data_IF_465326739191
#
_entry.id   IF_465326739191
#
_cell.length_a   1.000
_cell.length_b   1.000
_cell.length_c   1.000
_cell.angle_alpha   90.00
_cell.angle_beta   90.00
_cell.angle_gamma   90.00
#
_symmetry.space_group_name_H-M   'P 1'
#
loop_
_entity.id
_entity.type
_entity.pdbx_description
1 polymer ?
#
# COMPACT_ATOMS: atom_id res chain seq x y z
N UNK A 1 -6.00 6.95 16.04
CA UNK A 1 -7.28 5.73 16.32
C UNK A 1 -6.89 5.09 17.18
N UNK A 2 -7.63 4.79 18.26
CA UNK A 2 -7.77 3.73 19.45
C UNK A 2 -7.75 2.53 18.81
N UNK A 3 -6.66 1.75 18.80
CA UNK A 3 -6.52 0.37 18.45
C UNK A 3 -6.94 -0.52 19.40
N UNK A 4 -8.72 -0.88 19.98
CA UNK A 4 -9.13 -1.85 20.48
C UNK A 4 -8.29 -2.83 20.02
N UNK A 5 -7.89 -3.89 21.16
CA UNK A 5 -7.23 -5.26 21.62
C UNK A 5 -8.68 -5.80 21.71
N UNK A 6 -8.92 -7.09 21.58
CA UNK A 6 -10.21 -7.77 22.10
C UNK A 6 -9.26 -8.30 23.35
N UNK A 7 -10.32 -8.81 24.38
CA UNK A 7 -9.70 -9.58 25.23
C UNK A 7 -9.33 -11.08 25.20
N UNK A 8 -9.18 -11.55 23.91
CA UNK A 8 -8.49 -11.85 23.48
C UNK A 8 -6.87 -12.15 23.22
N UNK A 9 -6.97 -11.34 22.53
CA UNK A 9 -5.32 -10.67 21.70
C UNK A 9 -4.59 -10.26 23.45
N UNK A 10 -5.67 -9.67 24.44
CA UNK A 10 -4.90 -9.24 25.34
C UNK A 10 -4.36 -10.12 26.98
N UNK A 11 -5.29 -10.80 26.69
CA UNK A 11 -5.11 -12.73 27.34
C UNK A 11 -3.40 -12.91 27.14
N UNK A 12 -3.18 -13.42 25.70
CA UNK A 12 -2.44 -13.76 24.79
C UNK A 12 -0.93 -13.08 25.04
N UNK A 13 -0.86 -11.74 24.88
CA UNK A 13 -0.22 -10.69 25.00
C UNK A 13 0.34 -10.68 26.81
N UNK A 14 -0.71 -11.37 27.44
CA UNK A 14 -0.17 -11.46 28.81
C UNK A 14 0.39 -12.81 29.04
N UNK A 15 0.77 -13.62 28.35
CA UNK A 15 1.55 -14.73 28.01
C UNK A 15 2.93 -14.62 27.75
N UNK A 16 3.68 -15.37 28.11
CA UNK A 16 5.67 -15.55 28.08
C UNK A 16 5.69 -16.08 26.29
N UNK A 17 4.67 -16.77 25.96
CA UNK A 17 4.86 -17.85 24.63
C UNK A 17 3.98 -16.46 23.46
N UNK A 18 4.20 -15.31 22.77
CA UNK A 18 3.69 -14.64 21.79
C UNK A 18 3.91 -15.49 20.86
N UNK A 19 3.04 -15.83 20.05
CA UNK A 19 3.20 -16.36 18.39
C UNK A 19 2.55 -15.08 17.49
N UNK A 20 3.19 -14.36 17.30
CA UNK A 20 2.89 -13.22 16.00
C UNK A 20 2.86 -13.55 14.60
N UNK A 21 1.74 -13.28 14.10
CA UNK A 21 2.20 -13.61 12.40
C UNK A 21 1.62 -12.66 12.01
N UNK A 22 1.94 -12.66 10.65
CA UNK A 22 1.54 -11.24 9.36
C UNK A 22 0.68 -11.69 8.61
N UNK A 23 -0.48 -10.90 8.08
CA UNK A 23 -1.68 -11.58 7.33
C UNK A 23 -1.30 -10.42 5.85
N UNK A 24 -0.94 -10.30 5.50
CA UNK A 24 -0.99 -9.61 3.57
C UNK A 24 -2.04 -9.86 2.64
N UNK A 25 -2.54 -8.90 2.53
CA UNK A 25 -3.35 -8.41 1.60
C UNK A 25 -2.93 -8.29 0.45
N UNK A 26 -2.66 -7.99 -0.59
CA UNK A 26 -2.15 -7.34 -2.31
C UNK A 26 -3.09 -7.75 -2.89
N UNK A 27 -3.51 -6.17 -3.58
CA UNK A 27 -4.88 -5.68 -4.02
C UNK A 27 -4.69 -5.53 -5.48
N UNK A 28 -3.78 -6.67 -6.29
CA UNK A 28 -3.67 -7.08 -7.92
C UNK A 28 -4.90 -6.96 -8.36
N UNK A 29 -5.36 -7.07 -9.93
CA UNK A 29 -6.14 -7.50 -10.33
C UNK A 29 -6.83 -9.03 -10.05
N UNK A 30 -5.76 -9.80 -9.51
CA UNK A 30 -6.14 -11.14 -9.10
C UNK A 30 -5.74 -11.30 -7.51
N UNK A 31 -6.66 -10.53 -6.40
CA UNK A 31 -6.04 -10.48 -4.86
C UNK A 31 -4.91 -11.37 -4.53
N UNK A 32 -3.77 -10.97 -4.03
CA UNK A 32 -3.10 -12.18 -3.52
C UNK A 32 -2.96 -12.04 -2.10
N UNK A 33 -2.86 -13.05 -0.99
CA UNK A 33 -3.24 -13.11 0.35
C UNK A 33 -2.32 -14.13 0.50
N UNK A 34 -1.46 -13.51 1.69
CA UNK A 34 -0.36 -14.36 1.52
C UNK A 34 -0.16 -14.38 3.79
N UNK A 35 0.59 -15.63 4.37
CA UNK A 35 0.95 -15.04 5.51
C UNK A 35 2.27 -15.90 5.90
N UNK A 36 2.76 -15.26 7.18
CA UNK A 36 4.66 -15.63 7.23
C UNK A 36 4.42 -16.85 7.95
N UNK A 37 3.27 -17.42 8.44
CA UNK A 37 2.99 -18.57 9.00
C UNK A 37 3.46 -19.75 7.90
N UNK A 38 3.53 -21.05 8.42
CA UNK A 38 3.91 -22.33 8.19
C UNK A 38 3.01 -23.16 7.42
N UNK A 39 1.38 -22.59 7.92
CA UNK A 39 0.41 -22.94 6.92
C UNK A 39 -0.23 -22.29 7.15
N UNK A 40 -1.54 -22.29 6.09
CA UNK A 40 -2.72 -21.82 6.25
C UNK A 40 -3.46 -20.50 6.89
N UNK A 41 -3.76 -19.85 6.95
CA UNK A 41 -4.87 -19.07 7.90
C UNK A 41 -6.11 -18.51 7.29
N UNK A 42 -7.23 -18.49 7.78
CA UNK A 42 -8.68 -18.14 7.32
C UNK A 42 -8.73 -17.11 8.41
N UNK A 43 -8.73 -15.39 7.89
CA UNK A 43 -9.81 -14.97 8.72
C UNK A 43 -10.75 -13.85 8.31
N UNK A 44 -11.55 -13.42 9.17
CA UNK A 44 -12.94 -12.65 8.44
C UNK A 44 -12.69 -10.94 8.67
N UNK A 45 -11.30 -10.47 8.51
CA UNK A 45 -10.71 -9.30 9.05
C UNK A 45 -11.37 -8.23 8.06
N UNK A 46 -12.07 -8.30 7.16
CA UNK A 46 -12.29 -7.85 5.71
C UNK A 46 -14.40 -7.93 5.88
N UNK A 47 -14.62 -8.59 6.93
CA UNK A 47 -16.41 -8.83 7.00
C UNK A 47 -16.58 -10.06 5.78
N UNK A 48 -15.26 -10.72 5.17
CA UNK A 48 -15.88 -11.74 4.46
C UNK A 48 -14.28 -12.86 4.68
N UNK A 49 -14.84 -14.17 4.88
CA UNK A 49 -14.00 -15.29 5.39
C UNK A 49 -12.48 -15.08 4.02
N UNK A 50 -11.25 -14.67 4.11
CA UNK A 50 -10.25 -14.56 3.33
C UNK A 50 -9.36 -15.73 4.27
N UNK A 51 -8.63 -16.70 3.12
CA UNK A 51 -7.53 -17.69 3.38
C UNK A 51 -6.18 -17.02 2.94
N UNK A 52 -5.79 -16.68 3.58
CA UNK A 52 -3.98 -16.48 3.66
C UNK A 52 -3.41 -17.85 3.64
N UNK A 53 -2.46 -17.33 2.87
CA UNK A 53 -1.92 -19.03 1.87
C UNK A 53 -0.50 -18.62 2.29
N UNK A 54 -0.53 -19.94 3.45
CA UNK A 54 1.34 -20.24 3.86
C UNK A 54 2.47 -19.59 2.50
N UNK A 55 3.18 -19.20 2.73
CA UNK A 55 4.35 -18.41 2.16
C UNK A 55 5.32 -18.22 2.73
N UNK A 56 6.70 -18.84 1.53
CA UNK A 56 8.24 -18.98 1.92
C UNK A 56 8.24 -17.81 1.40
N UNK A 57 7.22 -16.88 0.66
CA UNK A 57 8.47 -15.61 -0.27
C UNK A 57 8.59 -14.53 0.36
N UNK A 58 7.71 -14.17 1.91
CA UNK A 58 7.79 -13.61 2.63
C UNK A 58 9.48 -13.27 3.03
N UNK A 59 10.19 -12.37 2.69
CA UNK A 59 11.63 -12.29 3.63
C UNK A 59 11.81 -11.43 4.28
N UNK A 60 10.75 -10.67 4.20
CA UNK A 60 10.80 -9.19 5.36
C UNK A 60 9.79 -8.30 5.29
N UNK A 61 9.43 -7.80 6.54
CA UNK A 61 8.72 -6.76 6.30
C UNK A 61 9.70 -4.95 7.05
N UNK A 62 9.97 -3.88 6.72
CA UNK A 62 10.80 -3.06 7.24
C UNK A 62 9.89 -2.75 8.31
N UNK A 63 10.81 -2.07 9.25
CA UNK A 63 10.16 -1.69 10.54
C UNK A 63 9.19 -0.35 10.23
N UNK A 64 8.02 -0.33 10.76
CA UNK A 64 7.11 0.65 11.03
C UNK A 64 7.13 1.95 11.49
N UNK A 65 7.71 2.82 11.80
CA UNK A 65 6.85 4.13 12.90
C UNK A 65 6.05 4.91 12.59
N UNK A 66 4.91 5.17 13.79
CA UNK A 66 4.47 6.16 13.55
C UNK A 66 4.39 7.06 14.34
N UNK A 67 4.09 8.39 13.60
CA UNK A 67 4.38 9.72 14.18
C UNK A 67 3.26 10.55 14.06
N UNK A 68 3.37 11.60 15.31
CA UNK A 68 2.06 12.39 15.26
C UNK A 68 1.96 13.32 14.01
N UNK A 69 2.68 13.76 13.47
CA UNK A 69 2.81 14.76 12.33
C UNK A 69 2.22 13.54 11.23
N UNK A 70 1.76 14.96 10.26
CA UNK A 70 0.95 13.99 9.08
C UNK A 70 1.98 13.73 8.24
N UNK A 71 2.75 12.82 8.07
CA UNK A 71 4.10 12.58 7.05
C UNK A 71 3.60 11.52 6.08
N UNK A 72 4.29 11.55 5.10
CA UNK A 72 4.45 10.23 4.38
C UNK A 72 5.66 9.02 5.23
N UNK A 73 4.44 7.69 5.55
CA UNK A 73 5.09 6.80 6.06
C UNK A 73 5.41 5.82 4.57
N UNK A 74 6.43 5.35 4.96
CA UNK A 74 6.97 4.02 3.97
C UNK A 74 7.12 3.03 4.57
N UNK A 75 5.99 1.85 3.82
CA UNK A 75 6.97 0.13 4.37
C UNK A 75 7.25 -0.44 2.79
N UNK A 76 8.77 -1.05 3.41
CA UNK A 76 9.18 -2.44 2.49
C UNK A 76 8.89 -3.47 2.46
N UNK A 77 7.95 -4.13 1.79
CA UNK A 77 7.92 -5.13 1.57
C UNK A 77 8.95 -6.03 0.90
N UNK A 78 9.67 -7.35 1.18
CA UNK A 78 10.28 -7.50 0.69
C UNK A 78 9.88 -9.01 0.28
N UNK A 79 10.11 -9.97 -1.30
CA UNK A 79 9.47 -11.19 -1.32
C UNK A 79 10.17 -11.67 -2.15
N UNK A 80 10.09 -13.27 -2.01
CA UNK A 80 10.98 -13.91 -2.60
C UNK A 80 10.13 -13.81 -3.96
N UNK A 81 11.31 -13.66 -5.14
CA UNK A 81 11.20 -14.13 -6.71
C UNK A 81 11.08 -15.15 -6.97
N UNK A 82 11.21 -16.65 -6.02
CA UNK A 82 10.55 -18.07 -6.36
C UNK A 82 9.94 -17.75 -7.28
N UNK A 83 8.39 -17.55 -7.20
CA UNK A 83 7.73 -17.51 -8.09
C UNK A 83 7.33 -16.74 -9.19
N UNK A 84 7.78 -17.49 -10.54
CA UNK A 84 7.72 -16.53 -11.58
C UNK A 84 6.00 -16.23 -11.70
N UNK A 85 5.39 -16.95 -11.34
CA UNK A 85 3.84 -16.28 -11.31
C UNK A 85 3.23 -14.91 -10.88
N UNK A 86 4.38 -14.50 -9.83
CA UNK A 86 4.30 -13.67 -8.68
C UNK A 86 4.98 -12.71 -9.77
N UNK A 87 6.65 -12.43 -10.16
CA UNK A 87 7.20 -11.99 -10.83
C UNK A 87 6.28 -11.47 -12.20
N UNK A 88 5.80 -12.61 -12.67
CA UNK A 88 4.79 -12.01 -13.90
C UNK A 88 3.95 -11.07 -14.15
N UNK A 89 2.88 -11.32 -12.93
CA UNK A 89 1.95 -10.06 -12.53
C UNK A 89 2.48 -8.79 -12.28
N UNK A 90 3.52 -8.74 -11.36
CA UNK A 90 4.14 -7.24 -11.65
C UNK A 90 4.56 -6.61 -12.84
N UNK A 91 5.26 -7.40 -13.36
CA UNK A 91 5.76 -6.90 -14.52
C UNK A 91 4.80 -6.38 -15.48
N UNK A 92 3.87 -7.40 -15.85
CA UNK A 92 2.67 -7.57 -16.91
C UNK A 92 1.45 -6.61 -16.50
N UNK A 93 1.48 -5.95 -15.20
CA UNK A 93 -0.05 -5.95 -14.43
C UNK A 93 0.41 -4.27 -14.02
N UNK A 94 -0.27 -3.27 -14.02
CA UNK A 94 0.09 -1.34 -13.55
C UNK A 94 -0.22 -2.01 -12.10
N UNK A 95 0.89 -2.32 -11.24
CA UNK A 95 0.48 -2.44 -9.72
C UNK A 95 0.68 -0.95 -9.42
N UNK A 96 1.09 -0.28 -9.68
CA UNK A 96 1.33 0.87 -9.05
C UNK A 96 -0.27 1.32 -8.30
N UNK A 97 -0.19 2.20 -7.49
CA UNK A 97 -1.33 2.47 -6.60
C UNK A 97 -2.22 1.54 -6.41
N UNK A 98 -2.08 0.33 -6.36
CA UNK A 98 -2.83 -1.07 -5.73
C UNK A 98 -2.74 -1.09 -4.70
N UNK A 99 -3.52 -1.14 -3.83
CA UNK A 99 -4.08 -1.05 -2.43
C UNK A 99 -2.85 -2.43 -1.44
N UNK A 100 -2.26 -2.00 -0.22
CA UNK A 100 -1.90 -3.19 0.12
C UNK A 100 -2.34 -2.97 1.89
N UNK A 101 -2.71 -4.50 2.45
CA UNK A 101 -2.70 -4.30 3.52
C UNK A 101 -2.30 -4.90 4.42
N UNK A 102 -1.97 -4.72 5.66
CA UNK A 102 -0.85 -6.08 6.52
C UNK A 102 -1.41 -5.63 7.85
N UNK A 103 -1.83 -6.47 8.10
CA UNK A 103 -2.61 -7.23 9.39
C UNK A 103 -1.73 -7.78 10.57
N UNK A 104 -1.33 -7.86 11.75
CA UNK A 104 -0.57 -8.35 12.84
C UNK A 104 -1.90 -9.44 13.79
N UNK A 105 -1.85 -10.84 13.73
CA UNK A 105 -2.60 -11.52 14.13
C UNK A 105 -2.01 -12.17 15.25
N UNK A 106 -2.64 -13.51 16.06
CA UNK A 106 -1.88 -13.79 17.13
C UNK A 106 -2.44 -15.86 16.94
N UNK A 107 -1.14 -16.27 17.55
CA UNK A 107 -1.97 -17.90 17.05
C UNK A 107 -2.18 -18.26 18.95
N UNK A 108 -3.10 -19.50 18.85
CA UNK A 108 -3.16 -19.37 20.34
C UNK A 108 -2.48 -21.04 20.58
N UNK A 109 -2.56 -21.63 21.46
CA UNK A 109 -1.79 -23.09 21.36
C UNK A 109 -1.87 -24.17 20.85
N UNK A 110 -3.34 -23.90 20.65
CA UNK A 110 -3.80 -25.38 19.13
C UNK A 110 -3.25 -24.50 17.47
N UNK A 111 -2.54 -23.27 17.81
CA UNK A 111 -1.65 -22.55 16.36
C UNK A 111 -3.05 -22.45 15.47
N UNK A 112 -4.78 -22.35 16.08
CA UNK A 112 -5.17 -21.47 15.21
C UNK A 112 -5.24 -19.51 15.34
N UNK A 113 -5.68 -18.59 14.25
CA UNK A 113 -5.69 -17.60 14.55
C UNK A 113 -6.79 -17.21 15.71
N UNK A 114 -5.97 -16.20 16.69
CA UNK A 114 -7.45 -15.96 17.67
C UNK A 114 -7.75 -14.19 16.90
N UNK A 115 -9.30 -14.68 16.96
CA UNK A 115 -10.13 -13.63 16.31
C UNK A 115 -9.76 -11.80 16.83
N UNK A 116 -10.31 -11.61 15.35
CA UNK A 116 -10.12 -9.82 15.07
C UNK A 116 -8.28 -9.19 14.74
N UNK A 117 -7.32 -9.64 14.11
CA UNK A 117 -6.24 -9.48 13.72
C UNK A 117 -6.37 -8.12 13.57
N UNK A 118 -5.04 -7.18 13.93
CA UNK A 118 -5.03 -5.94 14.68
C UNK A 118 -4.49 -5.43 13.07
N UNK A 119 -4.91 -4.31 12.22
CA UNK A 119 -4.35 -3.56 11.18
C UNK A 119 -2.49 -2.91 11.25
N UNK A 120 -2.26 -3.56 11.27
CA UNK A 120 -0.80 -2.66 11.26
C UNK A 120 -0.33 -1.51 10.47
N UNK A 121 -0.40 -2.10 8.98
CA UNK A 121 -0.39 -1.01 7.92
C UNK A 121 -1.74 -1.37 6.61
N UNK A 122 -1.68 0.00 6.12
CA UNK A 122 -2.67 0.36 5.07
C UNK A 122 -2.28 1.26 4.23
N UNK A 123 -1.57 1.05 3.05
CA UNK A 123 -1.26 1.50 2.00
C UNK A 123 -2.01 1.61 0.88
N UNK A 124 -0.51 2.27 -0.48
CA UNK A 124 -0.57 2.09 -1.89
C UNK A 124 0.57 1.56 -2.23
N UNK A 125 1.46 1.12 -3.62
CA UNK A 125 2.47 0.35 -3.92
C UNK A 125 2.68 1.73 -4.85
N UNK A 126 3.55 2.80 -4.11
CA UNK A 126 4.64 3.56 -4.92
C UNK A 126 5.26 3.02 -6.00
N UNK A 127 6.47 2.05 -5.50
CA UNK A 127 7.31 1.42 -6.49
C UNK A 127 7.57 0.24 -6.04
N UNK A 128 8.31 -0.83 -7.38
CA UNK A 128 8.46 -2.17 -7.30
C UNK A 128 10.23 -1.84 -7.78
N UNK A 129 11.30 -3.12 -6.94
CA UNK A 129 12.46 -2.96 -7.79
C UNK A 129 12.38 -4.71 -7.38
N UNK A 130 12.75 -4.92 -8.64
CA UNK A 130 13.11 -6.64 -8.96
C UNK A 130 14.47 -6.95 -8.96
N UNK A 131 15.34 -7.43 -8.08
CA UNK A 131 16.83 -7.70 -7.89
C UNK A 131 16.93 -9.18 -7.97
N UNK A 132 18.06 -9.31 -9.25
CA UNK A 132 18.25 -10.49 -9.47
C UNK A 132 19.63 -11.22 -9.51
N UNK A 133 19.73 -11.92 -8.80
CA UNK A 133 21.24 -12.82 -8.57
C UNK A 133 21.53 -13.86 -8.78
N UNK A 134 22.72 -14.64 -9.37
CA UNK A 134 23.13 -15.83 -9.45
C UNK A 134 22.59 -17.04 -8.59
N UNK A 135 21.87 -16.14 -6.88
CA UNK A 135 21.88 -17.04 -6.21
C UNK A 135 20.29 -16.57 -5.42
N UNK A 136 19.72 -15.83 -5.90
CA UNK A 136 18.60 -15.24 -5.45
C UNK A 136 17.86 -14.61 -6.26
N UNK A 137 16.22 -14.36 -6.05
CA UNK A 137 15.30 -13.06 -6.84
C UNK A 137 14.64 -12.25 -5.77
N UNK A 138 15.00 -11.43 -5.74
CA UNK A 138 13.91 -10.70 -4.39
C UNK A 138 12.87 -9.74 -5.06
N UNK A 139 11.73 -9.47 -4.91
CA UNK A 139 10.89 -8.06 -5.35
C UNK A 139 10.31 -7.47 -3.97
N UNK A 140 11.07 -5.90 -4.13
CA UNK A 140 10.54 -5.14 -3.30
C UNK A 140 9.56 -4.21 -3.47
N UNK A 141 8.21 -4.03 -2.81
CA UNK A 141 7.37 -3.85 -2.81
C UNK A 141 7.65 -2.39 -2.19
N UNK A 142 7.70 -0.97 -2.50
CA UNK A 142 7.75 0.14 -1.31
C UNK A 142 6.02 0.51 -1.17
N UNK A 143 5.49 0.43 -0.13
CA UNK A 143 4.03 0.58 -0.20
C UNK A 143 4.37 2.23 0.81
N UNK A 144 3.15 3.23 0.38
CA UNK A 144 3.08 4.36 1.25
C UNK A 144 1.71 4.71 1.50
N UNK A 145 1.78 5.42 2.48
CA UNK A 145 0.55 5.49 3.43
C UNK A 145 -0.68 6.29 2.27
N UNK A 146 -1.75 6.51 2.61
CA UNK A 146 -2.42 7.39 2.06
C UNK A 146 -2.51 8.68 1.62
N UNK A 147 -1.56 8.91 2.96
CA UNK A 147 -0.89 10.74 2.95
C UNK A 147 -0.31 11.20 2.12
N UNK A 148 0.30 10.52 0.99
CA UNK A 148 1.38 10.16 -0.34
C UNK A 148 0.64 11.44 -1.56
N UNK A 149 -0.93 10.80 -1.25
CA UNK A 149 -1.92 11.64 -2.29
C UNK A 149 -2.36 13.00 -2.17
N UNK A 150 -1.66 13.70 -0.76
CA UNK A 150 -1.58 14.83 -0.42
C UNK A 150 -0.04 15.56 -1.43
N UNK A 151 0.68 14.82 -1.56
CA UNK A 151 2.05 15.27 -2.05
C UNK A 151 1.79 15.29 -3.53
N UNK A 152 0.86 14.34 -4.31
CA UNK A 152 0.97 13.99 -5.33
C UNK A 152 0.87 15.65 -6.13
N UNK A 153 1.37 16.17 -6.71
CA UNK A 153 1.27 17.18 -7.76
C UNK A 153 0.10 16.99 -9.21
N UNK A 154 -0.69 17.38 -9.11
CA UNK A 154 -1.69 17.19 -10.00
C UNK A 154 -0.96 17.53 -11.34
N UNK A 155 -1.05 17.42 -12.42
CA UNK A 155 -0.49 17.59 -13.78
C UNK A 155 -0.79 18.40 -14.52
N UNK A 156 -2.53 19.03 -14.04
CA UNK A 156 -3.30 19.95 -14.68
C UNK A 156 -2.38 21.15 -15.07
N UNK A 157 -2.57 21.79 -16.12
CA UNK A 157 -1.86 22.65 -16.47
C UNK A 157 -3.11 23.98 -16.32
N UNK A 158 -2.75 25.26 -16.19
CA UNK A 158 -3.54 26.37 -16.61
C UNK A 158 -3.74 26.77 -17.70
N UNK A 159 -4.10 25.98 -18.47
CA UNK A 159 -4.49 26.41 -19.82
C UNK A 159 -5.73 26.18 -20.38
N UNK A 160 -6.12 26.68 -21.88
CA UNK A 160 -7.09 26.62 -22.17
C UNK A 160 -7.88 25.16 -22.47
N UNK A 161 -6.52 24.82 -23.94
CA UNK A 161 -6.23 23.29 -24.12
C UNK A 161 -6.94 22.29 -22.25
N UNK A 162 -6.04 22.57 -21.34
CA UNK A 162 -6.54 21.57 -20.34
C UNK A 162 -7.58 21.86 -19.40
N UNK A 163 -8.38 23.17 -19.97
CA UNK A 163 -9.62 23.93 -19.48
C UNK A 163 -10.39 23.04 -19.89
N UNK A 164 -10.32 23.10 -21.45
CA UNK A 164 -11.48 22.27 -22.05
C UNK A 164 -11.50 20.80 -22.42
N UNK A 165 -10.66 19.69 -21.81
CA UNK A 165 -10.37 18.82 -21.96
C UNK A 165 -11.51 18.70 -20.70
N UNK A 166 -11.50 19.25 -19.72
CA UNK A 166 -12.73 18.48 -18.51
C UNK A 166 -14.08 19.13 -19.15
N UNK A 167 -14.30 20.55 -19.21
CA UNK A 167 -15.12 21.48 -19.31
C UNK A 167 -15.50 21.59 -20.86
N UNK A 168 -16.23 20.97 -22.11
CA UNK A 168 -16.11 21.32 -23.43
C UNK A 168 -16.68 22.76 -23.09
N UNK A 169 -15.93 23.66 -24.27
CA UNK A 169 -16.56 24.94 -24.57
C UNK A 169 -16.52 25.72 -23.25
N UNK A 170 -15.52 25.74 -22.28
CA UNK A 170 -15.36 26.50 -21.58
C UNK A 170 -14.26 27.43 -21.90
N UNK A 171 -14.26 28.62 -22.17
CA UNK A 171 -12.70 29.66 -22.62
C UNK A 171 -12.80 30.41 -21.75
N UNK A 172 -12.57 30.11 -20.67
CA UNK A 172 -12.26 30.68 -19.18
C UNK A 172 -10.89 31.17 -19.35
N UNK A 173 -10.05 30.50 -19.45
CA UNK A 173 -8.47 29.75 -19.72
C UNK A 173 -8.34 30.36 -21.41
N UNK A 174 -8.92 31.35 -22.27
CA UNK A 174 -8.26 31.29 -23.45
C UNK A 174 -7.68 32.37 -23.50
N UNK A 175 -7.25 33.28 -22.90
CA UNK A 175 -5.84 34.07 -22.59
C UNK A 175 -4.78 33.51 -21.32
N UNK A 176 -4.88 32.41 -21.38
CA UNK A 176 -3.95 32.44 -19.85
C UNK A 176 -2.87 32.03 -20.36
N UNK A 177 -2.43 31.64 -21.86
CA UNK A 177 -1.39 31.38 -22.80
C UNK A 177 -0.80 32.54 -23.16
N UNK A 178 -1.22 33.75 -23.20
CA UNK A 178 -0.95 34.90 -23.55
C UNK A 178 0.00 35.62 -22.98
N UNK A 179 1.22 35.80 -23.56
CA UNK A 179 2.08 36.62 -22.64
C UNK A 179 2.19 37.95 -22.39
N UNK A 180 2.39 38.33 -21.29
CA UNK A 180 2.17 39.85 -20.73
C UNK A 180 2.35 40.83 -21.35
N UNK A 181 1.31 41.45 -22.09
CA UNK A 181 1.91 42.87 -22.90
C UNK A 181 1.78 43.72 -21.91
N UNK A 182 3.02 44.68 -22.22
CA UNK A 182 3.55 45.99 -21.09
C UNK A 182 2.04 46.84 -21.60
N UNK A 183 1.61 47.42 -20.97
CA UNK A 183 0.40 48.06 -20.77
C UNK A 183 1.20 49.24 -20.70
N UNK A 184 0.81 50.47 -21.66
CA UNK A 184 1.57 51.61 -21.21
C UNK A 184 0.38 52.10 -20.64
N UNK A 185 0.19 52.43 -19.77
CA UNK A 185 -0.41 53.65 -19.44
C UNK A 185 -0.48 54.79 -18.86
N UNK A 186 -1.17 55.70 -19.69
CA UNK A 186 -0.98 57.53 -19.72
C UNK A 186 0.00 57.56 -20.70
N UNK A 187 -0.21 57.33 -21.76
CA UNK A 187 0.72 58.07 -22.80
C UNK A 187 -0.63 58.90 -23.64
N UNK A 188 -0.29 60.60 -23.59
CA UNK A 188 -0.71 60.88 -24.60
C UNK A 188 -0.47 61.26 -25.93
#
# INVERSE_FOLDING_TARGET
>A
MTRSLTTAVKNELATNDIRPVHLITIGFSTPVNITDCSFSLTSSVSGSSVTYNASDFILGISNHTEETDVTKSTVNLNLSGADQTFISTVLNENVVNDDVTIYRGFLDDSNALIADPMMLYKGKIESFDIQETDKESIVGLSIVSHWADFEKKNGRKTNNTSQQRFFSGDVGMDFASQTVQDIKWGRA
#
